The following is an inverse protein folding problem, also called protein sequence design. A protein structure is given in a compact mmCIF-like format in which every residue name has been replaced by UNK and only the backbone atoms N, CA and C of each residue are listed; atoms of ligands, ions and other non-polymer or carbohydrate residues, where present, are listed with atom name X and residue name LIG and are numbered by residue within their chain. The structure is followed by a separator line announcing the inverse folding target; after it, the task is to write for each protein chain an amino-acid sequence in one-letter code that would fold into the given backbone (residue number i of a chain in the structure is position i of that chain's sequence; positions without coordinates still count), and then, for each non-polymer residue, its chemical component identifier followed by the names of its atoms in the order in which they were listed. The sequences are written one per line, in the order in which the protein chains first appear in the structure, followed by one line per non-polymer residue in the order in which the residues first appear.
data_IF_639374977818
#
_entry.id   IF_639374977818
#
_cell.length_a   1.000
_cell.length_b   1.000
_cell.length_c   1.000
_cell.angle_alpha   90.00
_cell.angle_beta   90.00
_cell.angle_gamma   90.00
#
_symmetry.space_group_name_H-M   'P 1'
#
loop_
_entity.id
_entity.type
_entity.pdbx_description
1 polymer ?
#
# COMPACT_ATOMS: atom_id res chain seq x y z
N UNK A 1 8.38 37.41 30.42
CA UNK A 1 8.52 36.29 29.93
C UNK A 1 9.41 35.29 30.44
N UNK A 2 9.24 34.14 30.73
CA UNK A 2 10.47 33.17 31.33
C UNK A 2 10.92 32.51 30.42
N UNK A 3 12.75 33.06 30.67
CA UNK A 3 13.59 31.91 29.84
C UNK A 3 13.36 30.98 29.10
N UNK A 4 12.66 30.10 29.97
CA UNK A 4 11.94 28.66 29.79
C UNK A 4 10.97 28.94 28.78
N UNK A 5 9.97 29.82 28.66
CA UNK A 5 9.41 29.47 27.58
C UNK A 5 10.02 30.35 26.16
N UNK A 6 10.65 31.41 26.66
CA UNK A 6 11.27 31.76 25.36
C UNK A 6 12.55 30.67 24.39
N UNK A 7 12.63 29.70 25.38
CA UNK A 7 13.49 28.32 24.55
C UNK A 7 12.81 27.51 24.04
N UNK A 8 11.42 27.49 24.70
CA UNK A 8 10.77 26.35 23.76
C UNK A 8 10.12 27.48 22.76
N UNK A 9 10.28 28.27 23.00
CA UNK A 9 9.60 29.15 21.67
C UNK A 9 10.91 29.23 20.29
N UNK A 10 11.77 28.85 21.02
CA UNK A 10 13.02 29.52 19.61
C UNK A 10 12.77 27.79 19.27
N UNK A 11 12.57 26.42 20.13
CA UNK A 11 13.27 24.94 19.47
C UNK A 11 11.87 24.64 18.73
N UNK A 12 10.95 25.27 18.88
CA UNK A 12 9.62 25.04 17.51
C UNK A 12 9.98 25.45 16.72
N UNK A 13 10.28 26.97 16.93
CA UNK A 13 10.48 27.69 15.39
C UNK A 13 11.63 27.19 14.52
N UNK A 14 12.82 26.23 15.12
CA UNK A 14 13.80 25.49 14.67
C UNK A 14 13.32 24.45 13.86
N UNK A 15 12.76 23.43 14.76
CA UNK A 15 11.58 22.77 14.41
C UNK A 15 10.87 22.35 13.51
N UNK A 16 10.01 23.56 13.06
CA UNK A 16 9.01 24.14 11.98
C UNK A 16 10.21 24.28 10.61
N UNK A 17 11.31 25.13 10.49
CA UNK A 17 11.95 25.29 9.49
C UNK A 17 12.46 24.14 9.44
N UNK A 18 13.44 22.37 10.05
CA UNK A 18 13.48 21.56 9.56
C UNK A 18 12.65 20.73 9.01
N UNK A 19 11.21 21.03 9.17
CA UNK A 19 10.05 20.31 8.48
C UNK A 19 10.05 20.97 7.07
N UNK A 20 9.94 21.77 7.20
CA UNK A 20 10.05 23.06 5.80
C UNK A 20 10.80 22.50 5.02
N UNK A 21 12.34 22.51 5.52
CA UNK A 21 13.28 22.08 4.29
C UNK A 21 13.55 20.65 4.24
N UNK A 22 12.69 19.82 5.30
CA UNK A 22 12.31 18.47 4.70
C UNK A 22 11.62 18.18 3.87
N UNK A 23 10.55 19.15 3.42
CA UNK A 23 9.68 18.92 2.74
C UNK A 23 10.03 19.25 0.96
N UNK A 24 10.79 20.77 1.13
CA UNK A 24 11.56 21.41 -0.23
C UNK A 24 12.59 20.33 -0.72
N UNK A 25 13.09 19.46 0.36
CA UNK A 25 13.92 18.58 -0.61
C UNK A 25 13.64 17.64 -0.75
N UNK A 26 12.67 16.61 -0.21
CA UNK A 26 11.90 16.29 -0.88
C UNK A 26 11.22 16.09 -2.34
N UNK A 27 10.77 17.16 -2.39
CA UNK A 27 9.93 17.83 -3.47
C UNK A 27 11.36 18.35 -5.03
N UNK A 28 12.26 18.12 -4.04
CA UNK A 28 13.82 18.54 -5.40
C UNK A 28 14.34 17.10 -5.60
N UNK A 29 13.55 16.16 -4.72
CA UNK A 29 14.25 14.29 -5.53
C UNK A 29 15.82 14.26 -4.76
N UNK A 30 15.91 15.10 -3.63
CA UNK A 30 17.12 15.00 -2.61
C UNK A 30 16.40 14.31 -1.45
N UNK A 31 15.92 12.81 -1.60
CA UNK A 31 15.38 12.04 -0.66
C UNK A 31 16.45 11.80 0.69
N UNK A 32 17.88 11.79 0.64
CA UNK A 32 18.89 11.58 1.71
C UNK A 32 18.55 12.73 2.66
N UNK A 33 19.09 13.91 1.87
CA UNK A 33 18.72 15.22 2.99
C UNK A 33 17.20 15.70 3.07
N UNK A 34 16.26 15.41 2.54
CA UNK A 34 14.90 15.35 3.10
C UNK A 34 15.04 14.31 4.81
N UNK A 35 15.68 12.91 4.40
CA UNK A 35 15.44 11.73 5.41
C UNK A 35 15.89 12.66 6.61
N UNK A 36 16.78 13.12 6.61
CA UNK A 36 17.98 13.94 8.00
C UNK A 36 17.13 14.96 8.19
N UNK A 37 16.55 16.03 7.77
CA UNK A 37 15.40 16.84 8.12
C UNK A 37 14.48 16.50 8.93
N UNK A 38 14.00 15.16 8.42
CA UNK A 38 12.51 14.30 9.48
C UNK A 38 12.88 14.10 10.58
N UNK A 39 14.26 13.44 10.42
CA UNK A 39 14.71 12.84 11.75
C UNK A 39 14.48 13.46 12.65
N UNK A 40 15.54 14.94 12.37
CA UNK A 40 15.38 15.64 13.44
C UNK A 40 14.48 15.99 14.23
N UNK A 41 13.20 16.35 13.35
CA UNK A 41 11.90 16.64 13.36
C UNK A 41 11.09 15.33 14.74
N UNK A 42 11.14 14.39 13.91
CA UNK A 42 10.74 13.03 14.50
C UNK A 42 11.51 12.28 15.98
N UNK A 43 12.70 12.82 16.30
CA UNK A 43 13.35 12.73 17.77
C UNK A 43 12.25 13.74 18.40
N UNK A 44 11.70 15.21 17.63
CA UNK A 44 11.35 15.78 18.89
C UNK A 44 9.90 15.03 19.39
N UNK A 45 9.52 13.90 18.68
CA UNK A 45 8.37 13.19 18.75
C UNK A 45 7.00 13.93 18.19
N UNK A 46 7.38 14.18 16.60
CA UNK A 46 6.10 14.56 16.21
C UNK A 46 6.40 13.52 15.09
N UNK A 47 4.78 12.42 15.29
CA UNK A 47 4.71 11.64 14.55
C UNK A 47 4.31 11.75 13.31
N UNK A 48 4.28 12.55 12.90
CA UNK A 48 3.90 12.99 11.10
C UNK A 48 5.31 13.32 10.45
N UNK A 49 6.09 13.38 11.13
CA UNK A 49 7.39 13.50 10.39
C UNK A 49 7.80 11.96 10.73
N UNK A 50 7.63 10.96 11.50
CA UNK A 50 8.28 10.14 12.07
C UNK A 50 7.33 9.22 10.28
N UNK A 51 6.25 9.27 10.46
CA UNK A 51 5.62 8.82 9.19
C UNK A 51 6.62 9.13 7.93
N UNK A 52 6.64 10.57 8.08
CA UNK A 52 7.58 10.95 6.32
C UNK A 52 9.00 10.57 6.24
N UNK A 53 9.65 10.35 7.31
CA UNK A 53 10.71 9.87 7.44
C UNK A 53 10.99 8.34 7.02
N UNK A 54 9.81 7.67 7.79
CA UNK A 54 9.84 5.77 7.25
C UNK A 54 9.19 5.65 5.97
N UNK A 55 8.69 6.89 5.25
CA UNK A 55 8.28 6.98 3.96
C UNK A 55 9.76 7.07 2.77
N UNK A 56 11.04 7.60 3.38
CA UNK A 56 11.82 8.13 2.94
C UNK A 56 12.96 7.21 2.58
N UNK A 57 13.28 6.55 4.37
CA UNK A 57 14.02 5.45 4.32
C UNK A 57 13.67 4.05 3.75
N UNK A 58 12.55 3.70 3.33
CA UNK A 58 11.49 2.95 2.63
C UNK A 58 12.40 3.44 1.07
N UNK A 59 12.03 4.24 0.78
CA UNK A 59 12.90 5.11 -0.70
C UNK A 59 14.35 4.61 -0.89
N UNK A 60 14.89 5.17 0.17
CA UNK A 60 16.29 4.73 0.17
C UNK A 60 17.19 3.52 0.33
N UNK A 61 15.67 2.47 0.87
CA UNK A 61 16.13 0.71 0.66
C UNK A 61 16.67 0.57 2.13
N UNK A 62 16.46 1.69 3.31
CA UNK A 62 16.84 1.51 4.60
C UNK A 62 15.41 0.96 5.38
N UNK A 63 15.22 -0.52 5.06
CA UNK A 63 14.09 -0.86 5.37
C UNK A 63 14.14 -1.50 7.15
N UNK A 64 14.42 -1.45 7.61
CA UNK A 64 14.98 -1.72 9.35
C UNK A 64 14.93 -0.84 10.13
N UNK A 65 14.95 0.27 9.24
CA UNK A 65 15.12 1.57 10.08
C UNK A 65 13.68 2.43 10.08
N UNK A 66 13.20 2.60 8.83
CA UNK A 66 12.27 2.84 8.38
C UNK A 66 10.88 2.27 9.17
N UNK A 67 11.12 0.51 9.34
CA UNK A 67 9.57 0.05 10.08
C UNK A 67 10.22 0.79 11.54
N UNK A 68 11.26 0.72 12.31
CA UNK A 68 11.09 1.02 13.28
C UNK A 68 10.15 3.15 13.56
N UNK A 69 10.72 3.95 13.15
CA UNK A 69 10.25 4.85 12.46
C UNK A 69 8.62 4.70 12.67
N UNK A 70 7.78 4.23 11.66
CA UNK A 70 6.41 3.97 11.49
C UNK A 70 6.12 2.97 12.28
N UNK A 71 6.43 2.17 13.61
CA UNK A 71 6.19 1.86 14.72
C UNK A 71 6.18 2.79 15.74
N UNK A 72 7.03 3.62 16.09
CA UNK A 72 7.29 4.83 16.73
C UNK A 72 6.32 5.71 16.54
N UNK A 73 5.76 6.04 15.24
CA UNK A 73 4.43 7.07 14.60
C UNK A 73 3.47 6.48 14.93
N UNK A 74 3.04 4.99 15.60
CA UNK A 74 1.82 4.39 15.59
C UNK A 74 1.65 4.20 16.68
N UNK A 75 2.56 4.03 17.84
CA UNK A 75 2.78 4.12 19.33
C UNK A 75 2.22 5.35 19.69
N UNK A 76 2.73 6.88 18.81
CA UNK A 76 2.90 8.10 18.82
C UNK A 76 0.99 8.14 19.09
N UNK A 77 0.32 6.83 18.28
CA UNK A 77 -1.13 7.84 17.89
C UNK A 77 -1.51 7.76 16.94
N UNK A 78 -0.50 8.17 15.76
CA UNK A 78 -0.77 8.58 14.68
C UNK A 78 -1.52 6.97 13.44
N UNK A 79 -2.61 7.59 13.37
CA UNK A 79 -3.51 6.57 12.88
C UNK A 79 -2.84 6.34 11.23
N UNK A 80 -2.36 5.19 11.09
CA UNK A 80 -2.23 5.19 9.69
C UNK A 80 -2.97 5.35 8.24
N UNK A 81 -4.48 5.75 8.92
CA UNK A 81 -5.09 5.93 7.49
C UNK A 81 -5.23 8.10 7.38
N UNK A 82 -4.29 8.01 8.00
CA UNK A 82 -3.80 9.53 7.75
C UNK A 82 -2.81 9.99 7.29
N UNK A 83 -1.75 8.73 7.05
CA UNK A 83 -0.83 8.91 5.73
C UNK A 83 -1.69 9.37 4.39
N UNK A 84 -2.41 9.88 4.27
CA UNK A 84 -2.69 10.78 3.02
C UNK A 84 -1.65 11.21 2.36
N UNK A 85 -1.39 10.12 1.18
CA UNK A 85 -0.69 10.48 0.11
C UNK A 85 -1.40 12.31 -0.36
N UNK A 86 -0.46 12.83 -0.10
CA UNK A 86 -0.90 14.22 -0.88
C UNK A 86 -1.53 13.75 -2.24
N UNK A 87 -2.80 15.54 -1.89
CA UNK A 87 -3.76 15.00 -3.17
C UNK A 87 -2.93 15.60 -4.16
N UNK A 88 -1.94 16.43 -4.78
CA UNK A 88 -0.84 16.49 -5.32
C UNK A 88 -0.23 15.33 -5.97
N UNK A 89 0.20 14.34 -5.06
CA UNK A 89 0.82 13.19 -5.43
C UNK A 89 -0.13 12.56 -6.44
N UNK A 90 -1.68 12.03 -5.73
CA UNK A 90 -2.56 10.92 -6.24
C UNK A 90 -2.81 11.78 -7.47
N UNK A 91 -3.01 13.02 -8.14
CA UNK A 91 -3.20 13.57 -8.81
C UNK A 91 -1.92 13.53 -10.24
N UNK A 92 -0.66 13.84 -9.89
CA UNK A 92 0.43 13.50 -10.50
C UNK A 92 0.35 12.54 -11.13
N UNK A 93 -0.10 10.83 -9.87
CA UNK A 93 -0.02 10.02 -10.19
C UNK A 93 -1.19 9.55 -11.38
N UNK A 94 -2.30 9.76 -11.23
CA UNK A 94 -3.82 9.88 -11.97
C UNK A 94 -3.16 10.25 -13.41
N UNK A 95 -2.30 11.47 -13.77
CA UNK A 95 -2.03 12.35 -14.90
C UNK A 95 -1.30 11.68 -15.39
N UNK A 96 -0.17 10.50 -14.62
CA UNK A 96 0.56 9.45 -15.56
C UNK A 96 -0.09 8.20 -16.18
N UNK A 97 -0.76 7.59 -15.21
CA UNK A 97 -1.87 7.00 -15.49
C UNK A 97 -2.59 7.03 -16.57
N UNK A 98 -3.37 8.24 -16.57
CA UNK A 98 -3.82 8.56 -18.03
C UNK A 98 -3.41 8.73 -19.40
N UNK A 99 -1.98 9.33 -19.18
CA UNK A 99 -0.80 9.26 -20.15
C UNK A 99 -0.62 7.66 -20.70
N UNK A 100 0.12 6.82 -19.96
CA UNK A 100 0.03 5.46 -20.17
C UNK A 100 -1.17 4.62 -20.46
N UNK A 101 -2.44 4.98 -20.22
CA UNK A 101 -3.34 4.30 -21.05
C UNK A 101 -4.18 4.68 -22.44
N UNK A 102 -3.39 5.95 -22.44
CA UNK A 102 -3.80 6.47 -24.20
C UNK A 102 -2.44 6.06 -24.59
N UNK A 103 -1.64 5.39 -24.71
CA UNK A 103 -0.34 4.85 -25.37
C UNK A 103 0.50 5.94 -25.49
N UNK A 104 0.36 6.83 -24.75
CA UNK A 104 2.12 8.10 -24.88
C UNK A 104 3.41 7.46 -24.81
N UNK A 105 4.08 7.89 -25.04
CA UNK A 105 5.56 7.15 -24.77
C UNK A 105 5.98 7.58 -23.09
N UNK A 106 6.87 6.08 -22.44
CA UNK A 106 6.92 6.35 -20.77
C UNK A 106 7.81 6.29 -20.44
N UNK A 107 9.38 7.03 -21.15
CA UNK A 107 10.50 6.89 -20.65
C UNK A 107 10.83 8.29 -20.14
N UNK A 108 11.18 8.33 -19.15
CA UNK A 108 11.94 9.30 -18.25
C UNK A 108 13.21 8.76 -17.34
N UNK A 109 13.02 7.20 -17.06
CA UNK A 109 13.83 6.57 -16.58
C UNK A 109 15.20 6.00 -16.71
N UNK A 110 16.22 6.64 -17.01
CA UNK A 110 17.49 5.65 -17.55
C UNK A 110 18.42 5.08 -16.39
N UNK A 111 18.75 4.16 -15.76
CA UNK A 111 19.64 3.19 -15.06
C UNK A 111 21.37 4.07 -14.93
N UNK A 112 21.87 4.40 -14.35
CA UNK A 112 23.22 4.78 -14.25
C UNK A 112 24.19 3.67 -14.68
N UNK A 113 23.71 2.53 -14.98
CA UNK A 113 24.69 1.69 -15.03
C UNK A 113 24.24 -0.04 -15.87
N UNK A 114 24.79 -0.14 -16.65
CA UNK A 114 24.57 -1.58 -17.56
C UNK A 114 24.98 -2.49 -16.44
N UNK A 115 24.44 -3.53 -16.30
CA UNK A 115 24.52 -4.49 -15.28
C UNK A 115 25.79 -5.32 -16.00
N UNK A 116 26.72 -5.97 -15.46
CA UNK A 116 27.32 -7.42 -15.94
C UNK A 116 26.23 -8.87 -15.88
N UNK A 117 26.07 -9.05 -16.75
CA UNK A 117 25.81 -10.42 -17.15
C UNK A 117 24.53 -10.31 -17.74
N UNK A 118 23.71 -11.54 -17.81
CA UNK A 118 22.28 -12.33 -18.10
C UNK A 118 21.18 -11.92 -16.94
N UNK A 119 19.93 -11.56 -17.29
CA UNK A 119 18.71 -11.85 -16.30
C UNK A 119 18.24 -12.95 -17.28
N UNK A 120 17.64 -14.24 -16.45
CA UNK A 120 16.93 -15.45 -16.63
C UNK A 120 15.13 -14.61 -16.00
N UNK A 121 14.48 -14.28 -17.18
CA UNK A 121 13.02 -14.26 -16.63
C UNK A 121 12.37 -15.07 -16.17
N UNK A 122 12.62 -16.11 -16.15
CA UNK A 122 11.80 -17.39 -15.76
C UNK A 122 12.30 -17.37 -14.05
N UNK A 123 13.77 -16.91 -13.64
CA UNK A 123 14.16 -16.58 -12.39
C UNK A 123 13.83 -15.87 -11.63
N UNK A 124 13.30 -14.43 -12.23
CA UNK A 124 12.69 -13.13 -11.86
C UNK A 124 10.98 -13.95 -11.48
N UNK A 125 10.76 -14.20 -12.49
CA UNK A 125 9.12 -14.72 -12.06
C UNK A 125 8.88 -15.27 -11.26
N UNK A 126 9.44 -16.49 -10.96
CA UNK A 126 9.47 -17.66 -9.94
C UNK A 126 9.77 -16.88 -8.67
N UNK A 127 10.60 -16.25 -8.18
CA UNK A 127 10.93 -15.00 -7.01
C UNK A 127 10.34 -15.08 -6.94
N UNK A 128 9.50 -13.90 -7.81
CA UNK A 128 8.50 -13.06 -7.54
C UNK A 128 7.15 -13.62 -7.15
N UNK A 129 7.04 -14.98 -7.68
CA UNK A 129 6.20 -15.52 -7.46
C UNK A 129 5.73 -15.86 -5.90
N UNK A 130 7.33 -16.37 -5.38
CA UNK A 130 7.44 -16.89 -4.12
C UNK A 130 6.83 -15.39 -3.27
N UNK A 131 7.62 -14.83 -3.49
CA UNK A 131 7.37 -13.11 -2.60
C UNK A 131 5.81 -12.85 -2.29
N UNK A 132 5.01 -13.06 -3.70
CA UNK A 132 4.09 -13.12 -3.53
C UNK A 132 2.48 -14.12 -2.62
N UNK A 133 3.57 -15.41 -2.90
CA UNK A 133 2.67 -16.37 -1.59
C UNK A 133 2.76 -15.85 -0.64
N UNK A 134 4.17 -15.53 0.20
CA UNK A 134 4.76 -14.78 1.24
C UNK A 134 3.82 -13.76 1.99
N UNK A 135 3.57 -12.52 0.69
CA UNK A 135 2.90 -11.61 0.94
C UNK A 135 1.91 -12.09 1.19
N UNK A 136 0.58 -13.29 0.15
CA UNK A 136 -0.90 -13.22 0.36
C UNK A 136 -0.77 -13.94 2.12
N UNK A 137 0.03 -14.65 2.53
CA UNK A 137 0.08 -15.49 3.48
C UNK A 137 0.31 -14.71 4.79
N UNK A 138 1.28 -13.94 4.87
CA UNK A 138 1.92 -13.15 5.96
C UNK A 138 1.85 -11.77 6.19
N UNK A 139 1.49 -11.38 5.16
CA UNK A 139 1.08 -9.39 4.91
C UNK A 139 2.46 -9.03 4.27
N UNK A 140 2.01 -7.87 3.81
CA UNK A 140 3.21 -7.37 3.01
C UNK A 140 4.48 -6.55 4.44
N UNK A 141 3.74 -6.22 5.39
CA UNK A 141 5.18 -6.39 6.76
C UNK A 141 6.33 -6.89 6.33
N UNK A 142 5.86 -8.51 6.72
CA UNK A 142 6.78 -9.42 6.50
C UNK A 142 7.61 -9.31 5.27
N UNK A 143 7.32 -9.18 4.43
CA UNK A 143 8.15 -9.46 2.66
C UNK A 143 8.48 -8.54 2.04
N UNK A 144 8.25 -7.10 2.50
CA UNK A 144 8.35 -6.03 1.68
C UNK A 144 9.52 -5.63 1.62
N UNK A 145 10.71 -5.62 2.42
CA UNK A 145 12.06 -5.54 2.02
C UNK A 145 12.37 -6.57 1.37
N UNK A 146 12.11 -8.37 1.37
CA UNK A 146 12.36 -9.00 0.72
C UNK A 146 12.40 -8.66 -0.89
N UNK A 147 11.18 -7.77 -0.95
CA UNK A 147 10.14 -7.52 -2.83
C UNK A 147 11.32 -6.37 -3.08
N UNK A 148 11.65 -5.24 -2.10
CA UNK A 148 12.37 -4.12 -2.72
C UNK A 148 13.72 -4.70 -3.09
N UNK A 149 14.20 -5.54 -2.09
CA UNK A 149 16.03 -6.00 -2.28
C UNK A 149 16.05 -6.93 -4.11
N UNK A 150 14.87 -7.94 -4.24
CA UNK A 150 14.50 -8.32 -5.39
C UNK A 150 14.24 -7.17 -6.32
N UNK A 151 13.86 -6.14 -6.48
CA UNK A 151 13.74 -5.02 -6.98
C UNK A 151 15.23 -4.41 -7.56
N UNK A 152 15.75 -4.73 -6.98
CA UNK A 152 17.35 -3.79 -6.64
C UNK A 152 18.14 -4.28 -7.51
N UNK A 153 18.07 -5.62 -7.65
CA UNK A 153 18.91 -6.70 -8.30
C UNK A 153 18.19 -6.87 -10.43
N UNK A 154 16.99 -6.46 -10.12
CA UNK A 154 16.38 -6.45 -11.72
C UNK A 154 16.13 -5.69 -12.23
N UNK A 155 16.34 -4.31 -11.67
CA UNK A 155 15.93 -2.81 -12.23
C UNK A 155 17.34 -2.55 -12.74
N UNK A 156 18.49 -3.39 -13.01
CA UNK A 156 19.77 -2.71 -13.70
C UNK A 156 19.09 -3.22 -15.17
N UNK A 157 18.80 -3.93 -15.25
CA UNK A 157 18.49 -4.76 -16.80
C UNK A 157 17.16 -4.22 -17.46
N UNK A 158 16.74 -3.35 -16.96
CA UNK A 158 16.01 -2.42 -17.45
C UNK A 158 16.12 -1.99 -18.97
N UNK A 159 17.11 -1.46 -19.32
CA UNK A 159 18.21 -0.82 -20.32
C UNK A 159 18.32 -1.61 -21.11
N UNK A 160 19.00 -3.00 -20.81
CA UNK A 160 19.33 -3.97 -21.81
C UNK A 160 18.25 -4.75 -22.28
N UNK A 161 16.68 -4.48 -21.70
CA UNK A 161 15.64 -5.65 -21.70
C UNK A 161 14.79 -5.85 -23.03
N UNK A 162 13.55 -6.64 -22.73
CA UNK A 162 13.04 -6.35 -24.27
C UNK A 162 11.58 -6.68 -23.40
N UNK A 163 10.45 -6.71 -23.81
CA UNK A 163 9.16 -6.70 -23.81
C UNK A 163 9.00 -8.06 -22.09
N UNK A 164 9.36 -9.18 -22.33
CA UNK A 164 9.96 -9.43 -21.56
C UNK A 164 10.64 -9.50 -20.18
N UNK A 165 11.41 -8.84 -20.08
CA UNK A 165 12.36 -8.16 -18.54
C UNK A 165 11.64 -7.30 -18.47
N UNK A 166 10.90 -6.37 -19.03
CA UNK A 166 9.96 -4.87 -18.87
C UNK A 166 8.92 -4.94 -17.94
N UNK A 167 8.23 -6.62 -18.82
CA UNK A 167 7.16 -7.66 -18.36
C UNK A 167 6.94 -7.54 -16.71
N UNK A 168 8.26 -8.32 -16.07
CA UNK A 168 8.89 -9.42 -15.05
C UNK A 168 9.55 -8.29 -14.53
N UNK A 169 10.20 -7.31 -14.57
CA UNK A 169 10.11 -5.93 -13.44
C UNK A 169 9.39 -4.92 -13.12
N UNK A 170 8.22 -4.73 -13.91
CA UNK A 170 6.74 -4.01 -13.80
C UNK A 170 5.92 -5.13 -12.79
N UNK A 171 6.37 -6.25 -12.87
CA UNK A 171 5.42 -7.44 -11.77
C UNK A 171 6.17 -7.31 -10.46
N UNK A 172 7.42 -6.77 -10.58
CA UNK A 172 8.01 -7.20 -9.23
C UNK A 172 7.83 -5.38 -8.84
N UNK A 173 7.66 -4.43 -9.82
CA UNK A 173 7.36 -2.92 -9.24
C UNK A 173 5.87 -2.97 -8.60
N UNK A 174 4.64 -3.83 -8.92
CA UNK A 174 3.57 -3.70 -8.57
C UNK A 174 3.49 -4.80 -7.39
N UNK A 175 4.46 -5.66 -7.16
CA UNK A 175 4.32 -6.52 -5.67
C UNK A 175 5.06 -5.33 -5.12
N UNK A 176 5.98 -4.88 -5.16
CA UNK A 176 6.63 -3.59 -4.14
C UNK A 176 5.60 -2.43 -3.81
N UNK A 177 4.97 -1.78 -4.91
CA UNK A 177 3.73 -1.00 -4.54
C UNK A 177 2.91 -1.18 -3.70
N UNK A 178 2.11 -2.84 -3.98
CA UNK A 178 1.27 -3.50 -3.09
C UNK A 178 1.60 -3.68 -1.42
N UNK A 179 3.25 -4.24 -1.22
CA UNK A 179 3.24 -4.36 0.05
C UNK A 179 3.66 -2.99 0.86
N UNK A 180 3.99 -2.30 -0.52
CA UNK A 180 4.35 -0.76 0.84
C UNK A 180 2.71 -0.49 1.15
N UNK A 181 1.84 -0.49 0.42
CA UNK A 181 0.53 0.05 0.75
C UNK A 181 0.03 -1.41 1.89
N UNK A 182 0.32 -2.23 1.51
CA UNK A 182 -0.17 -3.37 3.10
C UNK A 182 0.52 -3.32 3.99
N UNK A 183 1.86 -2.53 3.95
CA UNK A 183 2.42 -2.33 5.83
C UNK A 183 2.22 -0.57 5.67
N UNK A 184 1.16 0.19 5.63
CA UNK A 184 0.61 1.27 6.18
C UNK A 184 1.40 2.85 4.63
N UNK A 185 2.47 2.10 4.24
CA UNK A 185 3.72 3.06 3.27
C UNK A 185 2.32 3.73 1.87
N UNK A 186 1.19 4.43 1.74
CA UNK A 186 0.93 4.77 0.48
C UNK A 186 1.85 4.98 -0.36
N UNK A 187 2.55 6.43 0.58
CA UNK A 187 3.93 7.49 -0.09
C UNK A 187 4.14 6.44 -1.02
N UNK A 188 5.11 5.48 -0.55
CA UNK A 188 5.78 4.52 -1.18
C UNK A 188 5.08 3.97 -2.01
N UNK A 189 4.29 3.10 -2.04
CA UNK A 189 3.52 2.69 -2.74
C UNK A 189 3.15 3.44 -4.30
N UNK A 190 3.40 4.60 -4.81
CA UNK A 190 2.84 5.37 -5.54
C UNK A 190 3.83 5.22 -6.57
N UNK A 191 5.04 5.81 -6.37
CA UNK A 191 6.39 5.78 -7.23
C UNK A 191 6.15 3.99 -7.74
N UNK A 192 6.29 2.97 -7.06
CA UNK A 192 6.18 1.88 -7.61
C UNK A 192 5.05 1.34 -8.74
N UNK A 193 4.17 2.01 -8.17
CA UNK A 193 2.72 1.59 -9.32
C UNK A 193 3.00 2.38 -10.58
N UNK A 194 3.53 3.84 -10.17
CA UNK A 194 3.76 4.91 -11.44
C UNK A 194 4.71 3.82 -12.28
N UNK A 195 5.86 3.27 -11.84
CA UNK A 195 6.86 2.60 -12.07
C UNK A 195 6.90 1.66 -13.49
N UNK A 196 5.72 0.52 -12.55
CA UNK A 196 4.99 -0.38 -13.02
C UNK A 196 4.44 -0.40 -14.34
N UNK A 197 3.83 0.66 -14.48
CA UNK A 197 2.61 1.78 -15.25
C UNK A 197 3.83 2.02 -16.70
N UNK A 198 4.86 2.47 -16.25
CA UNK A 198 5.59 2.91 -17.44
C UNK A 198 6.11 1.59 -18.31
N UNK A 199 6.62 0.70 -17.05
CA UNK A 199 7.32 -0.81 -17.59
C UNK A 199 6.40 -1.53 -18.40
N UNK A 200 5.02 -1.58 -17.93
CA UNK A 200 3.83 -2.23 -18.30
C UNK A 200 3.54 -1.95 -19.86
N UNK A 201 3.53 -0.49 -20.05
CA UNK A 201 3.37 0.54 -21.35
C UNK A 201 4.29 -0.34 -22.76
N UNK A 202 5.34 -0.14 -21.89
CA UNK A 202 6.74 -0.05 -22.86
C UNK A 202 6.71 -1.65 -22.93
N UNK A 203 6.47 -2.71 -22.60
CA UNK A 203 6.23 -3.80 -22.68
C UNK A 203 5.10 -4.46 -23.50
N UNK A 204 4.34 -3.20 -23.60
CA UNK A 204 2.62 -3.39 -24.54
C UNK A 204 1.95 -4.38 -23.81
N UNK A 205 1.86 -4.58 -22.58
CA UNK A 205 1.21 -5.28 -21.69
C UNK A 205 -0.09 -4.26 -20.93
N UNK A 206 -1.22 -4.32 -21.62
CA UNK A 206 -2.36 -3.80 -21.58
C UNK A 206 -3.18 -4.17 -20.18
N UNK A 207 -2.86 -5.79 -19.54
CA UNK A 207 -3.36 -6.27 -18.88
C UNK A 207 -2.99 -6.27 -17.25
N UNK A 208 -1.15 -6.35 -17.23
CA UNK A 208 -0.40 -5.36 -16.21
C UNK A 208 -0.94 -3.81 -16.02
N UNK A 209 -1.43 -2.94 -16.77
CA UNK A 209 -1.52 -1.82 -16.82
C UNK A 209 -2.79 -1.99 -15.75
N UNK A 210 -3.82 -2.76 -16.16
CA UNK A 210 -5.29 -3.01 -15.62
C UNK A 210 -5.19 -2.93 -14.47
N UNK A 211 -4.14 -3.87 -14.16
CA UNK A 211 -3.62 -4.68 -12.88
C UNK A 211 -3.29 -3.82 -12.18
N UNK A 212 -2.18 -2.70 -11.85
CA UNK A 212 -1.72 -1.87 -11.01
C UNK A 212 -2.73 -0.71 -10.91
N UNK A 213 -3.69 -0.35 -11.87
CA UNK A 213 -4.60 0.83 -11.97
C UNK A 213 -5.84 0.30 -11.13
N UNK A 214 -5.97 -1.08 -10.82
CA UNK A 214 -6.87 -1.39 -9.83
C UNK A 214 -6.53 -1.59 -8.64
N UNK A 215 -5.16 -2.32 -8.38
CA UNK A 215 -4.29 -1.94 -6.93
C UNK A 215 -4.45 -0.45 -6.41
N UNK A 216 -3.56 0.65 -7.38
CA UNK A 216 -3.94 2.02 -6.69
C UNK A 216 -5.34 2.43 -6.45
N UNK A 217 -6.07 1.81 -7.57
CA UNK A 217 -7.79 2.03 -7.51
C UNK A 217 -8.29 2.20 -5.58
N UNK A 218 -7.55 0.83 -5.44
CA UNK A 218 -7.73 -0.07 -3.65
C UNK A 218 -7.37 0.76 -2.90
N UNK A 219 -6.50 1.37 -2.88
CA UNK A 219 -5.55 1.79 -2.25
C UNK A 219 -6.36 3.40 -1.90
N UNK A 220 -6.46 3.90 -3.26
CA UNK A 220 -7.22 5.22 -2.75
C UNK A 220 -8.65 5.33 -2.27
N UNK A 221 -8.91 4.42 -2.27
CA UNK A 221 -10.79 3.72 -1.23
C UNK A 221 -10.34 3.30 0.02
N UNK A 222 -9.16 2.85 0.39
CA UNK A 222 -9.07 2.37 1.33
C UNK A 222 -8.56 3.94 2.34
N UNK A 223 -7.65 5.17 1.70
CA UNK A 223 -7.94 5.98 1.97
C UNK A 223 -8.96 7.24 1.83
N UNK A 224 -10.09 6.78 2.20
CA UNK A 224 -10.97 7.69 1.80
C UNK A 224 -10.45 8.98 0.63
N UNK A 225 -10.52 7.84 -0.61
CA UNK A 225 -9.95 9.17 -2.05
C UNK A 225 -10.91 8.53 -2.87
N UNK A 226 -12.59 8.23 -3.34
CA UNK A 226 -13.13 8.12 -3.78
C UNK A 226 -13.27 7.98 -4.95
N UNK A 227 -13.10 10.01 -5.36
CA UNK A 227 -13.11 10.54 -6.75
C UNK A 227 -11.99 9.50 -7.19
N UNK A 228 -10.80 9.90 -7.17
CA UNK A 228 -9.36 9.23 -7.13
C UNK A 228 -9.11 7.67 -7.72
N UNK A 229 -9.83 7.32 -6.77
CA UNK A 229 -10.37 5.56 -6.83
C UNK A 229 -11.11 5.31 -8.13
N UNK A 230 -11.84 6.03 -8.62
CA UNK A 230 -12.99 6.25 -9.56
C UNK A 230 -12.25 6.08 -10.65
N UNK A 231 -11.62 7.08 -11.01
CA UNK A 231 -10.38 7.80 -12.15
C UNK A 231 -9.43 6.54 -12.12
N UNK A 232 -8.93 6.08 -10.89
CA UNK A 232 -7.89 4.86 -11.47
C UNK A 232 -8.66 3.60 -12.14
N UNK A 233 -9.77 3.07 -11.50
CA UNK A 233 -10.61 2.18 -12.16
C UNK A 233 -11.30 2.04 -13.22
N UNK A 234 -11.67 3.38 -14.05
CA UNK A 234 -11.89 4.02 -15.08
C UNK A 234 -10.71 3.95 -16.29
N UNK A 235 -9.52 4.18 -15.86
CA UNK A 235 -8.45 4.26 -16.76
C UNK A 235 -8.19 2.38 -16.49
N UNK A 236 -8.31 2.09 -15.50
CA UNK A 236 -7.83 0.26 -15.45
C UNK A 236 -8.54 -0.42 -15.98
N UNK A 237 -10.31 0.18 -16.55
CA UNK A 237 -11.07 -0.31 -17.12
C UNK A 237 -10.91 -0.40 -18.72
N UNK A 238 -10.40 0.84 -18.85
CA UNK A 238 -9.93 1.35 -20.06
C UNK A 238 -8.64 0.28 -20.91
N UNK A 239 -7.57 -0.14 -19.91
CA UNK A 239 -6.66 -1.02 -20.54
C UNK A 239 -7.35 -2.68 -20.28
N UNK A 240 -7.91 -2.77 -19.37
CA UNK A 240 -8.32 -4.26 -19.72
C UNK A 240 -9.84 -4.31 -20.38
N UNK A 241 -10.13 -3.48 -21.20
CA UNK A 241 -10.83 -3.19 -22.32
C UNK A 241 -9.84 -3.48 -23.76
N UNK A 242 -8.95 -2.76 -24.13
CA UNK A 242 -7.79 -3.24 -24.55
C UNK A 242 -7.22 -4.66 -24.89
N UNK A 243 -7.18 -5.09 -23.75
CA UNK A 243 -6.67 -6.30 -23.32
C UNK A 243 -7.54 -7.89 -23.14
N UNK A 244 -9.12 -7.01 -23.60
CA UNK A 244 -10.04 -8.14 -23.51
C UNK A 244 -10.04 -8.81 -21.88
N UNK A 245 -9.36 -8.18 -21.12
CA UNK A 245 -9.34 -8.31 -19.29
C UNK A 245 -10.93 -8.28 -18.83
N UNK A 246 -11.62 -9.03 -18.23
CA UNK A 246 -12.87 -9.48 -17.82
C UNK A 246 -13.64 -7.87 -17.16
N UNK A 247 -15.02 -7.75 -17.48
CA UNK A 247 -15.88 -7.25 -16.87
C UNK A 247 -16.24 -7.41 -15.54
N UNK A 248 -15.84 -6.80 -14.53
CA UNK A 248 -16.69 -6.98 -13.17
C UNK A 248 -17.21 -5.23 -12.51
N UNK A 249 -18.53 -4.88 -12.61
CA UNK A 249 -19.33 -3.93 -12.38
C UNK A 249 -19.09 -3.93 -10.69
N UNK A 250 -19.32 -2.70 -10.07
CA UNK A 250 -19.60 -2.60 -8.88
C UNK A 250 -20.62 -3.07 -8.24
N UNK A 251 -20.54 -4.35 -7.20
CA UNK A 251 -21.98 -4.87 -7.08
C UNK A 251 -23.05 -4.10 -5.90
N UNK A 252 -23.97 -4.36 -6.01
CA UNK A 252 -25.58 -4.48 -5.07
C UNK A 252 -24.96 -5.17 -3.85
N UNK A 253 -24.97 -4.59 -2.23
CA UNK A 253 -24.44 -5.11 -1.41
C UNK A 253 -24.82 -6.22 -1.38
N UNK A 254 -26.21 -6.70 -1.81
CA UNK A 254 -26.55 -8.36 -1.66
C UNK A 254 -25.68 -9.35 -2.92
N UNK A 255 -25.48 -8.36 -4.00
CA UNK A 255 -24.20 -9.20 -4.96
C UNK A 255 -23.21 -9.55 -4.51
N UNK A 256 -22.45 -8.02 -3.41
CA UNK A 256 -21.37 -8.00 -2.76
C UNK A 256 -21.06 -9.31 -2.26
N UNK A 257 -22.31 -9.54 -0.85
CA UNK A 257 -21.80 -10.80 0.16
C UNK A 257 -22.02 -12.27 -1.24
N UNK A 258 -22.90 -12.50 -2.23
CA UNK A 258 -23.15 -13.83 -2.52
C UNK A 258 -21.52 -13.81 -3.67
N UNK A 259 -20.70 -12.97 -4.08
CA UNK A 259 -19.49 -12.76 -4.78
C UNK A 259 -18.79 -13.49 -3.62
N UNK A 260 -18.41 -12.46 -2.40
CA UNK A 260 -17.47 -12.67 -1.25
C UNK A 260 -17.70 -13.86 -0.98
N UNK A 261 -18.98 -14.16 -0.74
CA UNK A 261 -18.98 -15.90 -0.01
C UNK A 261 -18.57 -17.00 -1.47
N UNK A 262 -18.46 -17.03 -2.32
CA UNK A 262 -17.92 -17.69 -3.01
C UNK A 262 -16.76 -18.17 -3.24
N UNK A 263 -15.83 -16.52 -2.72
CA UNK A 263 -14.36 -16.77 -2.90
C UNK A 263 -14.06 -17.32 -1.73
N UNK A 264 -14.48 -16.86 -0.95
CA UNK A 264 -14.13 -17.42 0.49
C UNK A 264 -13.86 -18.56 0.69
N UNK A 265 -15.20 -19.54 -0.01
CA UNK A 265 -15.34 -20.92 -0.29
C UNK A 265 -13.45 -21.85 -1.48
N UNK A 266 -13.09 -20.46 -2.10
CA UNK A 266 -11.98 -20.94 -2.84
C UNK A 266 -10.55 -20.67 -2.52
N UNK A 267 -10.13 -19.63 -0.99
CA UNK A 267 -9.06 -19.08 -0.51
C UNK A 267 -8.77 -21.02 0.37
N UNK A 268 -7.26 -21.24 0.46
CA UNK A 268 -6.58 -22.36 1.10
C UNK A 268 -5.77 -21.37 1.92
N UNK A 269 -4.76 -22.03 2.28
CA UNK A 269 -3.64 -21.77 3.61
C UNK A 269 -2.79 -21.06 2.65
N UNK A 270 -2.99 -20.51 1.75
CA UNK A 270 -1.78 -19.57 0.93
C UNK A 270 -1.90 -18.14 1.06
N UNK A 271 -3.76 -17.47 1.19
CA UNK A 271 -4.11 -16.93 0.68
C UNK A 271 -5.34 -16.36 1.85
N UNK A 272 -4.01 -16.15 3.12
CA UNK A 272 -4.59 -15.95 4.61
C UNK A 272 -4.99 -14.24 4.48
N UNK A 273 -4.33 -13.65 3.92
CA UNK A 273 -4.86 -12.14 4.05
C UNK A 273 -6.14 -11.60 3.43
N UNK A 274 -6.27 -12.39 2.05
CA UNK A 274 -7.23 -12.51 1.32
C UNK A 274 -8.72 -12.65 1.40
N UNK A 275 -8.46 -13.84 2.16
CA UNK A 275 -9.10 -14.77 3.03
C UNK A 275 -9.70 -13.71 4.54
N UNK A 276 -8.55 -13.21 5.58
CA UNK A 276 -9.06 -12.24 6.20
C UNK A 276 -9.82 -11.03 5.86
N UNK A 277 -9.53 -10.31 4.44
CA UNK A 277 -10.34 -8.97 4.22
C UNK A 277 -11.64 -9.72 3.37
N UNK A 278 -11.75 -10.79 2.96
CA UNK A 278 -13.30 -11.07 2.41
C UNK A 278 -14.16 -11.72 3.51
N UNK A 279 -13.64 -12.09 4.52
CA UNK A 279 -14.62 -12.56 5.92
C UNK A 279 -14.91 -11.42 6.63
N UNK A 280 -13.94 -10.32 6.44
CA UNK A 280 -14.10 -8.89 7.09
C UNK A 280 -15.17 -8.15 6.53
N UNK A 281 -14.90 -8.28 5.22
CA UNK A 281 -16.04 -7.59 4.43
C UNK A 281 -17.45 -8.06 3.94
N UNK A 282 -17.63 -9.36 4.27
CA UNK A 282 -18.55 -10.16 4.80
C UNK A 282 -19.49 -9.56 6.38
N UNK A 283 -18.57 -9.48 7.15
CA UNK A 283 -18.80 -8.80 8.53
C UNK A 283 -19.75 -7.90 8.34
N UNK A 284 -19.02 -7.18 7.69
CA UNK A 284 -19.48 -5.80 7.56
C UNK A 284 -20.85 -5.38 6.92
N UNK A 285 -21.10 -6.32 5.68
CA UNK A 285 -21.99 -5.83 4.97
C UNK A 285 -23.38 -6.69 5.36
N UNK A 286 -23.00 -7.86 6.39
CA UNK A 286 -23.89 -8.24 6.96
C UNK A 286 -24.66 -7.44 8.21
N UNK A 287 -23.54 -6.26 8.80
CA UNK A 287 -23.77 -5.51 9.61
C UNK A 287 -24.52 -4.59 9.26
N UNK A 288 -24.54 -3.60 8.24
CA UNK A 288 -25.11 -2.78 7.27
C UNK A 288 -26.27 -3.39 6.70
N UNK A 289 -26.41 -4.74 6.79
CA UNK A 289 -27.70 -5.20 6.15
C UNK A 289 -29.03 -5.32 7.59
N UNK A 290 -28.40 -5.37 8.69
CA UNK A 290 -28.84 -5.25 10.26
C UNK A 290 -29.38 -6.42 10.50
N UNK A 291 -28.26 -7.69 10.13
CA UNK A 291 -27.96 -9.25 10.53
C UNK A 291 -26.33 -8.87 11.74
N UNK A 292 -26.36 -9.04 12.61
CA UNK A 292 -25.27 -8.91 13.48
C UNK A 292 -24.77 -10.14 14.09
N UNK A 293 -25.85 -11.10 13.98
CA UNK A 293 -25.54 -12.69 14.13
C UNK A 293 -24.44 -13.50 13.33
N UNK A 294 -25.18 -12.69 11.56
CA UNK A 294 -24.11 -13.85 10.84
C UNK A 294 -22.97 -12.56 11.08
N UNK A 295 -22.54 -11.50 11.19
CA UNK A 295 -21.61 -10.46 10.98
C UNK A 295 -20.57 -10.74 11.78
N UNK A 296 -21.35 -11.65 13.34
CA UNK A 296 -20.59 -11.83 14.26
C UNK A 296 -19.41 -13.63 13.70
N UNK A 297 -20.30 -14.21 13.78
CA UNK A 297 -19.52 -15.45 12.80
C UNK A 297 -18.56 -15.04 11.49
N UNK A 298 -18.75 -14.18 10.74
CA UNK A 298 -17.40 -13.58 10.08
C UNK A 298 -16.28 -12.92 10.29
N UNK A 299 -16.94 -12.24 11.37
CA UNK A 299 -15.72 -11.45 12.38
C UNK A 299 -15.10 -12.45 13.19
N UNK A 300 -15.49 -13.71 13.70
CA UNK A 300 -15.20 -14.65 14.75
C UNK A 300 -14.08 -15.39 13.53
N UNK A 301 -14.53 -15.68 12.56
CA UNK A 301 -13.54 -16.63 12.06
C UNK A 301 -12.48 -15.54 11.11
N UNK A 302 -12.64 -14.19 10.71
CA UNK A 302 -11.77 -13.26 10.28
C UNK A 302 -10.57 -12.98 11.50
N UNK A 303 -10.76 -12.94 12.72
CA UNK A 303 -9.74 -12.88 13.52
C UNK A 303 -9.52 -14.03 13.87
N UNK A 304 -9.58 -15.25 13.67
CA UNK A 304 -8.78 -16.22 13.91
C UNK A 304 -8.12 -16.91 12.73
N UNK A 305 -8.36 -16.46 11.74
CA UNK A 305 -7.32 -16.80 10.26
C UNK A 305 -6.15 -15.73 10.33
N UNK A 306 -6.64 -14.22 11.15
CA UNK A 306 -5.62 -13.23 11.31
C UNK A 306 -4.11 -13.78 11.68
N UNK A 307 -4.30 -14.94 12.94
CA UNK A 307 -3.06 -15.19 13.77
C UNK A 307 -1.92 -14.44 13.43
N UNK A 308 -1.25 -15.15 12.68
CA UNK A 308 0.45 -14.96 12.09
C UNK A 308 0.21 -13.74 10.93
N UNK A 309 -1.02 -13.34 10.21
CA UNK A 309 -0.95 -12.11 9.55
C UNK A 309 -0.38 -10.89 10.29
N UNK A 310 0.78 -10.35 9.36
CA UNK A 310 1.25 -9.11 9.59
C UNK A 310 0.68 -8.19 8.53
N UNK A 311 -0.60 -7.29 8.43
CA UNK A 311 -0.92 -6.54 7.44
C UNK A 311 -1.61 -5.67 8.46
N UNK A 312 -1.22 -4.16 8.30
CA UNK A 312 -1.62 -2.74 8.00
C UNK A 312 -2.93 -2.66 7.60
N UNK A 313 -2.90 -2.97 6.11
CA UNK A 313 -4.52 -3.22 5.71
C UNK A 313 -5.72 -3.93 6.13
N UNK A 314 -5.17 -5.23 6.37
CA UNK A 314 -6.31 -6.00 7.43
C UNK A 314 -6.59 -5.40 8.98
N UNK A 315 -5.34 -5.15 9.52
CA UNK A 315 -6.05 -4.29 10.72
C UNK A 315 -7.08 -3.12 10.89
N UNK A 316 -6.28 -2.57 9.76
CA UNK A 316 -7.48 -1.15 9.69
C UNK A 316 -8.96 -1.86 9.52
N UNK A 317 -9.12 -3.06 8.61
CA UNK A 317 -10.42 -3.12 8.07
C UNK A 317 -11.09 -3.67 9.01
N UNK A 318 -10.39 -4.25 10.24
CA UNK A 318 -10.96 -5.22 11.29
C UNK A 318 -11.14 -3.48 12.78
N UNK A 319 -10.54 -2.69 12.42
CA UNK A 319 -10.66 -1.33 13.15
C UNK A 319 -11.75 -0.89 12.91
N UNK A 320 -12.04 -0.70 11.94
CA UNK A 320 -13.67 -0.29 10.92
C UNK A 320 -14.54 -1.17 11.13
N UNK A 321 -14.81 -2.82 11.42
CA UNK A 321 -15.48 -3.04 11.70
C UNK A 321 -15.80 -3.26 13.00
N UNK A 322 -14.91 -2.88 13.85
CA UNK A 322 -14.96 -2.90 15.34
C UNK A 322 -15.74 -1.46 15.74
N UNK A 323 -15.47 0.00 14.86
CA UNK A 323 -16.23 1.09 14.83
C UNK A 323 -17.75 1.26 14.66
N UNK A 324 -17.92 0.76 13.58
CA UNK A 324 -19.38 0.16 12.88
C UNK A 324 -20.13 -0.95 14.18
N UNK A 325 -19.51 -2.11 14.41
CA UNK A 325 -20.28 -2.82 15.84
C UNK A 325 -20.82 -1.76 16.57
N UNK A 326 -19.88 -1.04 17.55
CA UNK A 326 -19.99 -0.08 18.25
C UNK A 326 -21.07 0.92 17.89
N UNK A 327 -21.28 1.33 16.92
CA UNK A 327 -22.35 2.49 16.01
C UNK A 327 -23.49 1.69 16.09
N UNK A 328 -23.26 -0.01 15.69
CA UNK A 328 -24.76 -0.78 15.38
C UNK A 328 -25.09 -1.12 17.48
N UNK A 329 -24.46 -1.27 17.97
CA UNK A 329 -24.40 -1.49 19.55
C UNK A 329 -24.22 -3.18 19.42
N UNK A 330 -23.48 -3.47 18.69
CA UNK A 330 -23.17 -4.81 18.67
C UNK A 330 -22.14 -5.44 19.47
N UNK A 331 -22.35 -5.85 21.20
CA UNK A 331 -21.21 -5.62 22.07
C UNK A 331 -20.54 -6.36 21.73
N UNK A 332 -20.95 -7.59 21.79
CA UNK A 332 -20.50 -8.95 21.38
C UNK A 332 -19.42 -9.36 20.52
N UNK A 333 -19.68 -8.63 19.22
CA UNK A 333 -19.02 -8.43 18.06
C UNK A 333 -17.90 -7.51 18.51
N UNK A 334 -17.72 -6.42 19.21
CA UNK A 334 -16.85 -5.76 19.50
C UNK A 334 -15.95 -6.27 20.95
N UNK A 335 -16.34 -7.27 21.50
CA UNK A 335 -15.23 -7.82 22.26
C UNK A 335 -14.78 -8.94 21.62
N UNK A 336 -15.15 -9.79 20.63
CA UNK A 336 -13.96 -10.42 19.74
C UNK A 336 -13.17 -9.83 19.39
N UNK A 337 -13.44 -8.30 18.59
CA UNK A 337 -12.14 -8.07 17.76
C UNK A 337 -11.26 -7.16 18.57
N UNK A 338 -11.78 -6.84 19.33
CA UNK A 338 -10.76 -6.12 20.73
C UNK A 338 -9.86 -7.02 21.61
N UNK A 339 -10.55 -8.53 21.71
CA UNK A 339 -9.42 -9.56 21.45
C UNK A 339 -8.85 -10.15 20.80
N UNK A 340 -8.95 -9.50 19.53
CA UNK A 340 -7.45 -9.73 18.29
C UNK A 340 -6.71 -8.89 18.71
N UNK A 341 -6.62 -7.61 18.75
CA UNK A 341 -5.64 -6.52 19.23
C UNK A 341 -4.70 -6.73 20.49
N UNK A 342 -5.29 -7.26 21.60
CA UNK A 342 -5.21 -7.47 22.89
C UNK A 342 -4.03 -8.99 23.07
N UNK A 343 -3.72 -9.71 21.98
CA UNK A 343 -2.98 -10.49 21.96
C UNK A 343 -1.66 -10.48 21.33
N UNK A 344 -1.62 -9.35 20.15
CA UNK A 344 -0.75 -8.77 19.40
C UNK A 344 0.17 -7.74 19.60
N UNK A 345 0.15 -7.16 21.11
CA UNK A 345 0.74 -6.46 22.01
C UNK A 345 1.12 -7.18 23.13
#
# INVERSE_FOLDING_TARGET
MSERLLREFEVDEAVEGFYRRGEDLERAGDLRSAAQCFRVVADQGLGDASVRLASLLFALGEAAEAQHWYEVAVADGFDSSLVRTDVAVRQEFLEHAARITVGAPAFDWVPSSVPAGSLEVEDVRARTAALRALDQRYGGIVCHASVVEHLARVEPFIVVGDAAIWTAVAEVCELAGWTAFDSGMPGVALPHFSRALTLARQAENESLIASVLTRAGRMFLHHNAPDDALKAFQLGFVAAHNSWADRRSLPDPSAAIASLTTKVGTYDSSHVRAHVLALTALARNHLALGDPGTALSFAAEAAAASGNLRSARADDQLRWLDAEARAAGASVLVEQISARFARSG
#
